data_IF_128572037465
#
_entry.id   IF_128572037465
#
_cell.length_a   1.000
_cell.length_b   1.000
_cell.length_c   1.000
_cell.angle_alpha   90.00
_cell.angle_beta   90.00
_cell.angle_gamma   90.00
#
_symmetry.space_group_name_H-M   'P 1'
#
loop_
_entity.id
_entity.type
_entity.pdbx_description
1 polymer ?
#
# COMPACT_ATOMS: atom_id res chain seq x y z
N UNK A 1 10.74 22.70 14.95
CA UNK A 1 11.47 21.50 13.84
C UNK A 1 11.06 20.25 14.35
N UNK A 2 10.00 19.67 13.35
CA UNK A 2 9.37 18.52 13.64
C UNK A 2 10.26 17.38 13.40
N UNK A 3 10.31 16.32 14.53
CA UNK A 3 11.39 15.07 14.22
C UNK A 3 10.18 14.05 13.94
N UNK A 4 10.98 13.81 12.79
CA UNK A 4 10.25 12.89 11.33
C UNK A 4 10.71 11.50 12.38
N UNK A 5 9.71 10.41 13.10
CA UNK A 5 10.18 9.23 13.54
C UNK A 5 10.30 8.77 12.05
N UNK A 6 11.03 8.35 11.94
CA UNK A 6 11.42 7.09 10.44
C UNK A 6 11.51 5.76 11.01
N UNK A 7 10.43 4.81 9.93
CA UNK A 7 10.33 3.41 10.50
C UNK A 7 11.35 2.71 10.06
N UNK A 8 12.42 2.04 11.15
CA UNK A 8 13.25 1.31 11.46
C UNK A 8 13.35 0.05 10.71
N UNK A 9 13.94 -0.70 9.91
CA UNK A 9 14.46 -1.63 9.48
C UNK A 9 14.31 -3.07 10.39
N UNK A 10 13.22 -4.36 10.08
CA UNK A 10 13.24 -5.70 11.23
C UNK A 10 14.31 -6.04 11.16
N UNK A 11 15.59 -5.94 10.32
CA UNK A 11 17.00 -6.94 10.59
C UNK A 11 17.88 -6.39 11.81
N UNK A 12 17.97 -4.78 11.64
CA UNK A 12 19.14 -3.98 12.29
C UNK A 12 19.06 -2.87 12.91
N UNK A 13 17.84 -2.12 12.80
CA UNK A 13 16.97 -0.92 13.75
C UNK A 13 17.49 0.13 13.83
N UNK A 14 18.30 0.48 12.21
CA UNK A 14 18.44 1.63 11.55
C UNK A 14 18.05 2.11 10.85
N UNK A 15 17.64 3.42 10.82
CA UNK A 15 16.85 4.25 9.79
C UNK A 15 17.29 4.20 8.65
N UNK A 16 17.05 3.33 7.84
CA UNK A 16 17.03 4.18 6.10
C UNK A 16 15.79 3.87 5.98
N UNK A 17 15.78 5.61 5.09
CA UNK A 17 14.57 5.93 4.34
C UNK A 17 15.22 6.54 3.29
N UNK A 18 15.65 5.89 2.07
CA UNK A 18 15.85 6.61 1.16
C UNK A 18 14.60 6.21 0.72
N UNK A 19 13.77 7.59 0.78
CA UNK A 19 12.04 7.51 -0.10
C UNK A 19 12.26 7.05 -1.41
N UNK A 20 13.48 7.43 -1.85
CA UNK A 20 13.23 7.02 -3.61
C UNK A 20 13.31 5.68 -3.88
N UNK A 21 13.56 4.61 -2.95
CA UNK A 21 13.69 2.76 -2.89
C UNK A 21 12.99 2.61 -1.54
N UNK A 22 11.55 2.00 -2.50
CA UNK A 22 10.78 1.02 -1.09
C UNK A 22 11.03 -0.28 -1.59
N UNK A 23 11.72 -1.27 -0.51
CA UNK A 23 11.40 -2.16 -0.91
C UNK A 23 10.21 -3.38 -0.26
N UNK A 24 9.56 -4.45 -0.80
CA UNK A 24 8.41 -5.40 -0.31
C UNK A 24 8.62 -6.55 -0.54
N UNK A 25 8.50 -7.16 0.43
CA UNK A 25 8.88 -8.42 0.71
C UNK A 25 8.12 -9.90 0.85
N UNK A 26 7.61 -10.36 -0.12
CA UNK A 26 6.85 -11.68 -0.07
C UNK A 26 7.23 -12.42 0.77
N UNK A 27 6.61 -13.42 1.71
CA UNK A 27 7.39 -14.25 2.47
C UNK A 27 7.99 -15.43 1.94
N UNK A 28 6.81 -15.91 1.40
CA UNK A 28 6.58 -17.40 0.61
C UNK A 28 6.40 -17.23 -0.43
N UNK A 29 5.83 -18.05 -1.52
CA UNK A 29 5.69 -18.64 -3.14
C UNK A 29 4.16 -18.15 -2.29
N UNK A 30 3.22 -18.16 -2.88
CA UNK A 30 1.20 -18.12 -2.97
C UNK A 30 0.72 -19.23 -2.60
N UNK A 31 1.62 -20.34 -3.51
CA UNK A 31 0.95 -21.92 -3.28
C UNK A 31 1.86 -22.31 -2.30
N UNK A 32 3.17 -21.91 -1.53
CA UNK A 32 3.64 -22.44 -0.62
C UNK A 32 2.68 -22.05 1.19
N UNK A 33 2.03 -20.98 0.96
CA UNK A 33 1.16 -20.29 1.86
C UNK A 33 -0.46 -21.71 2.36
N UNK A 34 -0.75 -22.55 1.61
CA UNK A 34 -1.54 -23.53 1.41
C UNK A 34 -1.05 -24.51 2.10
N UNK A 35 -0.04 -24.77 2.03
CA UNK A 35 0.87 -26.20 2.36
C UNK A 35 1.25 -26.30 4.10
N UNK A 36 1.10 -27.36 4.33
CA UNK A 36 2.18 -27.48 5.85
C UNK A 36 3.28 -27.43 6.10
N UNK A 37 3.27 -26.72 7.12
CA UNK A 37 5.12 -26.45 7.54
C UNK A 37 6.10 -27.39 7.00
N UNK A 38 5.47 -28.65 8.06
CA UNK A 38 6.32 -29.36 7.74
C UNK A 38 6.88 -30.35 6.05
N UNK A 39 6.19 -29.45 5.35
CA UNK A 39 6.10 -29.75 4.08
C UNK A 39 6.89 -28.96 2.95
N UNK A 40 8.02 -28.03 3.89
CA UNK A 40 8.13 -26.92 3.27
C UNK A 40 10.09 -26.48 4.04
N UNK A 41 10.65 -26.66 3.20
CA UNK A 41 11.79 -27.42 3.12
C UNK A 41 12.95 -26.06 2.40
N UNK A 42 13.60 -25.19 3.47
CA UNK A 42 14.25 -24.29 3.29
C UNK A 42 16.08 -25.16 2.78
N UNK A 43 15.91 -24.83 1.49
CA UNK A 43 17.61 -25.11 0.73
C UNK A 43 18.60 -23.87 1.29
N UNK A 44 19.34 -24.36 2.16
CA UNK A 44 20.92 -23.70 2.74
C UNK A 44 20.16 -22.39 2.88
N UNK A 45 20.28 -21.38 2.25
CA UNK A 45 20.05 -19.73 2.11
C UNK A 45 18.85 -19.78 1.51
N UNK A 46 18.43 -18.96 2.95
CA UNK A 46 16.55 -18.09 3.00
C UNK A 46 16.10 -17.46 1.56
N UNK A 47 16.91 -18.59 0.45
CA UNK A 47 16.33 -17.48 -0.69
C UNK A 47 15.47 -18.99 -1.79
N UNK A 48 16.33 -19.82 -1.46
CA UNK A 48 15.63 -21.33 -2.02
C UNK A 48 14.83 -22.19 -0.92
N UNK A 49 13.44 -22.60 -1.50
CA UNK A 49 12.79 -23.26 -1.12
C UNK A 49 12.09 -24.19 -2.32
N UNK A 50 12.20 -25.58 -1.29
CA UNK A 50 12.06 -26.83 -1.94
C UNK A 50 10.41 -27.22 -0.78
N UNK A 51 9.23 -27.50 -2.10
CA UNK A 51 7.94 -27.85 -1.37
C UNK A 51 7.21 -28.96 -1.68
N UNK A 52 7.28 -30.15 -0.91
CA UNK A 52 6.76 -31.32 -1.16
C UNK A 52 5.58 -31.36 -2.36
N UNK A 53 5.68 -32.15 -3.11
CA UNK A 53 4.35 -32.43 -3.62
C UNK A 53 3.79 -31.22 -4.96
N UNK A 54 4.87 -30.15 -4.51
CA UNK A 54 4.34 -28.58 -5.01
C UNK A 54 5.65 -28.10 -6.37
N UNK A 55 6.96 -28.07 -5.82
CA UNK A 55 7.64 -28.08 -6.95
C UNK A 55 9.02 -26.94 -5.86
N UNK A 56 10.14 -26.47 -6.75
CA UNK A 56 11.34 -25.78 -6.22
C UNK A 56 11.22 -23.89 -6.45
N UNK A 57 11.41 -23.54 -5.58
CA UNK A 57 11.03 -21.72 -5.79
C UNK A 57 12.91 -21.03 -5.51
N UNK A 58 13.39 -20.08 -6.04
CA UNK A 58 14.01 -18.78 -5.66
C UNK A 58 13.38 -17.89 -5.74
N UNK A 59 13.95 -16.90 -4.46
CA UNK A 59 13.93 -15.90 -4.54
C UNK A 59 14.37 -14.86 -5.27
N UNK A 60 13.87 -13.79 -5.75
CA UNK A 60 14.67 -12.94 -6.64
C UNK A 60 13.83 -11.69 -6.50
N UNK A 61 14.30 -10.10 -7.12
CA UNK A 61 14.00 -8.82 -7.05
C UNK A 61 13.36 -8.72 -8.26
N UNK A 62 11.99 -8.09 -8.07
CA UNK A 62 11.28 -7.48 -9.17
C UNK A 62 11.30 -6.35 -8.61
N UNK A 63 12.19 -5.20 -9.66
CA UNK A 63 12.90 -3.32 -9.85
C UNK A 63 11.24 -3.08 -11.16
N UNK A 64 10.11 -2.35 -10.26
CA UNK A 64 9.14 -1.12 -10.74
C UNK A 64 9.50 0.35 -10.59
N UNK A 65 9.63 1.13 -11.80
CA UNK A 65 9.90 2.28 -11.97
C UNK A 65 8.73 3.03 -11.42
N UNK A 66 8.48 3.82 -10.06
CA UNK A 66 7.51 4.95 -10.38
C UNK A 66 7.72 6.40 -10.71
N UNK A 67 6.54 7.19 -10.97
CA UNK A 67 6.40 8.47 -11.10
C UNK A 67 7.07 9.11 -9.54
N UNK A 68 7.53 10.35 -9.94
CA UNK A 68 8.61 10.87 -8.66
C UNK A 68 9.68 10.33 -8.63
N UNK A 69 10.22 9.52 -9.46
CA UNK A 69 11.97 8.91 -9.22
C UNK A 69 11.69 7.78 -8.33
N UNK A 70 10.54 7.05 -7.99
CA UNK A 70 10.54 6.17 -6.66
C UNK A 70 10.44 4.66 -7.36
N UNK A 71 11.79 4.03 -6.74
CA UNK A 71 12.04 2.38 -6.95
C UNK A 71 11.33 1.73 -6.28
N UNK A 72 10.33 0.86 -6.98
CA UNK A 72 9.49 -0.04 -5.73
C UNK A 72 10.18 -1.14 -5.77
N UNK A 73 10.85 -2.36 -5.22
CA UNK A 73 10.91 -3.82 -5.14
C UNK A 73 10.44 -4.59 -4.59
N UNK A 74 9.95 -5.42 -5.40
CA UNK A 74 8.93 -6.96 -4.69
C UNK A 74 10.34 -7.94 -4.70
N UNK A 75 10.69 -8.33 -3.31
CA UNK A 75 10.92 -9.78 -3.52
C UNK A 75 10.08 -10.71 -3.22
N UNK A 76 9.96 -11.29 -4.67
CA UNK A 76 9.59 -12.12 -4.92
C UNK A 76 9.64 -13.64 -4.98
N UNK A 77 9.21 -14.86 -5.55
CA UNK A 77 9.64 -16.05 -5.40
C UNK A 77 9.43 -16.24 -7.61
N UNK A 78 10.27 -17.32 -7.50
CA UNK A 78 10.38 -17.38 -9.02
C UNK A 78 10.38 -19.70 -9.16
N UNK A 79 9.25 -20.19 -9.74
CA UNK A 79 9.72 -21.20 -9.72
C UNK A 79 10.23 -21.70 -10.83
N UNK A 80 11.31 -22.52 -10.42
CA UNK A 80 12.51 -23.37 -11.14
C UNK A 80 12.05 -24.85 -10.90
N UNK A 81 13.05 -25.11 -11.74
CA UNK A 81 13.26 -27.12 -12.21
C UNK A 81 14.29 -27.41 -10.57
N UNK A 82 14.22 -28.39 -9.93
CA UNK A 82 14.72 -29.32 -9.18
C UNK A 82 16.38 -28.85 -9.21
N UNK A 83 16.63 -29.32 -10.88
CA UNK A 83 17.52 -29.36 -11.04
C UNK A 83 18.35 -27.65 -10.89
N UNK A 84 18.00 -26.92 -11.43
CA UNK A 84 18.38 -25.11 -11.12
C UNK A 84 18.16 -24.85 -9.77
N UNK A 85 17.14 -25.47 -8.98
CA UNK A 85 17.32 -25.12 -7.13
C UNK A 85 18.79 -25.88 -6.78
N UNK A 86 19.18 -27.03 -7.25
CA UNK A 86 20.32 -27.84 -6.55
C UNK A 86 22.03 -27.28 -7.19
N UNK A 87 21.23 -27.02 -8.61
CA UNK A 87 22.83 -25.81 -9.26
C UNK A 87 22.84 -24.70 -8.80
N UNK A 88 21.73 -23.57 -7.77
CA UNK A 88 21.97 -22.27 -7.46
C UNK A 88 22.67 -22.66 -6.06
N UNK A 89 21.85 -23.64 -5.20
CA UNK A 89 22.46 -23.97 -3.80
C UNK A 89 23.86 -24.48 -4.24
N UNK A 90 24.52 -25.09 -5.07
CA UNK A 90 25.88 -25.23 -5.40
C UNK A 90 26.62 -24.09 -5.30
N UNK A 91 26.10 -22.99 -6.00
CA UNK A 91 27.17 -21.96 -6.57
C UNK A 91 26.87 -20.93 -5.95
N UNK A 92 26.12 -21.02 -4.52
CA UNK A 92 25.50 -19.68 -4.11
C UNK A 92 26.40 -18.93 -2.99
N UNK A 93 27.99 -19.50 -3.07
CA UNK A 93 28.73 -18.97 -2.31
C UNK A 93 29.89 -18.97 -3.01
N UNK A 94 29.97 -19.02 -3.95
CA UNK A 94 31.07 -19.54 -5.22
C UNK A 94 30.94 -18.14 -6.30
N UNK A 95 32.32 -18.09 -6.18
CA UNK A 95 32.20 -16.69 -7.31
C UNK A 95 31.18 -16.75 -9.02
N UNK A 96 31.28 -18.10 -9.13
CA UNK A 96 30.29 -18.34 -10.34
C UNK A 96 28.61 -18.06 -10.24
N UNK A 97 28.50 -18.10 -8.57
CA UNK A 97 27.21 -17.00 -8.85
C UNK A 97 26.64 -15.88 -9.03
N UNK A 98 27.36 -15.18 -9.43
CA UNK A 98 28.38 -13.61 -10.27
C UNK A 98 27.11 -13.81 -11.89
N UNK A 99 27.43 -15.57 -12.09
CA UNK A 99 26.99 -15.37 -13.80
C UNK A 99 25.78 -16.13 -13.92
N UNK A 100 25.00 -16.21 -12.49
CA UNK A 100 24.10 -17.38 -12.48
C UNK A 100 22.81 -16.34 -13.01
N UNK A 101 21.98 -17.37 -14.36
CA UNK A 101 21.31 -16.50 -14.92
C UNK A 101 19.91 -18.11 -14.58
N UNK A 102 18.49 -17.55 -14.30
CA UNK A 102 17.50 -18.85 -14.76
C UNK A 102 16.69 -18.04 -15.04
N UNK A 103 15.76 -19.38 -15.31
CA UNK A 103 14.57 -19.18 -16.21
C UNK A 103 13.57 -19.62 -15.33
N UNK A 104 12.63 -19.19 -14.78
CA UNK A 104 11.25 -19.69 -14.30
C UNK A 104 10.25 -18.55 -14.20
N UNK A 105 9.03 -19.13 -13.62
CA UNK A 105 7.76 -18.71 -13.13
C UNK A 105 7.54 -17.88 -11.96
N UNK A 106 7.03 -16.73 -12.02
CA UNK A 106 6.90 -15.88 -10.94
C UNK A 106 5.60 -16.62 -10.24
N UNK A 107 5.84 -16.81 -8.68
CA UNK A 107 5.12 -17.57 -7.81
C UNK A 107 3.97 -16.84 -6.76
N UNK A 108 3.96 -15.46 -6.94
CA UNK A 108 3.37 -14.39 -6.16
C UNK A 108 1.99 -13.46 -7.07
N UNK A 109 1.23 -13.39 -6.80
CA UNK A 109 0.33 -12.20 -7.14
C UNK A 109 0.77 -10.74 -6.54
N UNK A 110 1.28 -10.29 -7.58
CA UNK A 110 1.74 -9.00 -7.01
C UNK A 110 0.74 -7.91 -7.62
N UNK A 111 0.15 -7.25 -6.53
CA UNK A 111 -0.75 -6.13 -6.51
C UNK A 111 0.29 -4.93 -7.39
N UNK A 112 -0.94 -4.25 -8.29
CA UNK A 112 -1.65 -4.01 -8.74
C UNK A 112 -2.25 -5.19 -9.68
N UNK A 113 -0.99 -5.54 -10.27
CA UNK A 113 -0.93 -6.60 -11.64
C UNK A 113 -2.16 -8.36 -11.57
N UNK A 114 -1.82 -8.35 -10.14
CA UNK A 114 -2.37 -9.79 -9.60
C UNK A 114 -2.29 -10.76 -9.96
N UNK A 115 -2.85 -11.88 -10.40
CA UNK A 115 -2.85 -13.13 -11.30
C UNK A 115 -2.17 -13.05 -12.97
N UNK A 116 -2.05 -11.66 -13.34
CA UNK A 116 -1.41 -11.11 -14.76
C UNK A 116 -0.18 -11.47 -14.52
N UNK A 117 0.40 -11.10 -13.37
CA UNK A 117 2.33 -11.87 -13.09
C UNK A 117 2.22 -13.18 -12.50
N UNK A 118 0.95 -13.58 -11.63
CA UNK A 118 1.70 -15.41 -11.60
C UNK A 118 1.33 -16.16 -12.48
N UNK A 119 2.49 -16.63 -12.00
CA UNK A 119 3.02 -17.70 -13.44
C UNK A 119 3.91 -17.21 -14.13
N UNK A 120 4.14 -15.80 -14.23
CA UNK A 120 4.85 -15.25 -15.44
C UNK A 120 6.10 -15.73 -15.26
N UNK A 121 6.37 -15.80 -17.08
CA UNK A 121 7.89 -16.46 -17.25
C UNK A 121 8.90 -15.13 -17.11
N UNK A 122 9.54 -16.14 -16.95
CA UNK A 122 10.89 -14.42 -15.93
C UNK A 122 12.45 -14.96 -16.47
N UNK A 123 13.44 -14.43 -16.89
CA UNK A 123 14.68 -14.89 -16.49
C UNK A 123 14.98 -13.58 -15.13
N UNK A 124 16.20 -14.01 -14.66
CA UNK A 124 16.59 -13.52 -13.47
C UNK A 124 18.15 -14.09 -13.39
N UNK A 125 18.67 -12.61 -12.76
CA UNK A 125 20.46 -12.11 -13.05
C UNK A 125 20.93 -11.87 -12.01
N UNK A 126 22.26 -12.64 -11.72
CA UNK A 126 23.12 -11.69 -10.34
C UNK A 126 23.27 -10.43 -11.37
N UNK A 127 23.05 -9.10 -10.78
CA UNK A 127 24.08 -7.95 -10.80
C UNK A 127 24.79 -7.51 -9.56
N UNK A 128 24.61 -7.91 -8.69
CA UNK A 128 25.50 -7.62 -7.60
C UNK A 128 25.37 -8.97 -6.61
N UNK A 129 27.12 -9.92 -6.59
CA UNK A 129 26.84 -11.53 -5.98
C UNK A 129 26.33 -11.35 -4.19
N UNK A 130 26.10 -9.75 -3.91
CA UNK A 130 25.39 -9.45 -2.19
C UNK A 130 24.18 -9.90 -2.41
N UNK A 131 23.75 -9.81 -3.49
CA UNK A 131 21.76 -10.12 -3.60
C UNK A 131 21.54 -11.01 -3.80
N UNK A 132 20.20 -11.08 -3.98
CA UNK A 132 19.65 -12.34 -4.63
C UNK A 132 19.18 -11.62 -6.18
N UNK A 133 19.24 -12.58 -7.10
CA UNK A 133 18.93 -12.13 -8.51
C UNK A 133 17.70 -11.56 -8.81
N UNK A 134 17.55 -10.75 -9.65
CA UNK A 134 17.05 -9.55 -10.13
C UNK A 134 16.39 -10.12 -11.57
N UNK A 135 14.92 -9.86 -11.91
CA UNK A 135 13.93 -10.21 -13.22
C UNK A 135 14.53 -9.13 -13.64
N UNK A 136 15.22 -9.32 -14.93
CA UNK A 136 15.77 -8.39 -16.05
C UNK A 136 15.09 -8.86 -17.35
N UNK A 137 14.25 -9.77 -17.75
CA UNK A 137 13.55 -10.05 -18.58
C UNK A 137 12.05 -11.24 -18.68
N UNK A 138 11.22 -10.82 -19.86
CA UNK A 138 10.51 -11.74 -19.50
C UNK A 138 9.74 -12.13 -21.03
N UNK A 139 9.11 -12.73 -21.55
CA UNK A 139 8.56 -12.79 -22.90
C UNK A 139 6.64 -12.95 -23.16
N UNK A 140 6.48 -12.65 -21.75
CA UNK A 140 5.10 -12.66 -21.67
C UNK A 140 5.30 -10.91 -21.74
N UNK A 141 4.34 -10.28 -22.37
CA UNK A 141 3.22 -8.83 -22.14
C UNK A 141 3.86 -8.05 -21.07
N UNK A 142 2.68 -8.01 -20.18
CA UNK A 142 2.67 -7.73 -18.75
C UNK A 142 4.17 -7.24 -18.06
N UNK A 143 4.31 -8.60 -17.98
CA UNK A 143 6.12 -8.52 -16.90
C UNK A 143 6.82 -7.58 -17.97
N UNK A 144 7.41 -7.83 -19.09
CA UNK A 144 7.98 -7.22 -19.83
C UNK A 144 7.61 -5.42 -19.97
N UNK A 145 6.57 -5.31 -20.15
CA UNK A 145 6.08 -3.64 -20.04
C UNK A 145 6.04 -3.40 -18.36
N UNK A 146 6.40 -4.01 -17.06
CA UNK A 146 6.16 -4.10 -15.94
C UNK A 146 7.93 -3.60 -16.16
N UNK A 147 8.45 -3.86 -16.49
CA UNK A 147 9.98 -4.16 -16.48
C UNK A 147 10.74 -2.53 -17.10
N UNK A 148 9.74 -2.34 -18.15
CA UNK A 148 10.57 -0.99 -19.04
C UNK A 148 9.85 0.33 -18.41
N UNK A 149 8.32 -0.20 -18.58
CA UNK A 149 7.32 1.58 -18.20
C UNK A 149 7.94 1.97 -16.74
N UNK A 150 7.05 3.32 -16.75
CA UNK A 150 6.78 4.16 -15.29
C UNK A 150 5.60 3.95 -14.93
N UNK A 151 5.28 3.73 -13.68
CA UNK A 151 3.98 3.36 -13.42
C UNK A 151 3.46 4.60 -12.14
N UNK A 152 2.41 5.01 -12.08
CA UNK A 152 1.20 5.87 -11.36
C UNK A 152 2.23 5.52 -9.87
N UNK A 153 2.53 6.25 -8.71
CA UNK A 153 3.00 6.32 -7.70
C UNK A 153 1.98 5.58 -6.72
N UNK A 154 0.65 6.64 -6.83
CA UNK A 154 -0.45 6.22 -6.08
C UNK A 154 -1.12 5.04 -6.67
N UNK A 155 -1.49 4.80 -7.85
CA UNK A 155 -2.01 3.29 -8.35
C UNK A 155 -1.12 2.12 -7.91
N UNK A 156 -0.22 2.07 -8.00
CA UNK A 156 0.79 1.17 -7.43
C UNK A 156 0.48 1.06 -5.86
N UNK A 157 1.12 2.42 -5.25
CA UNK A 157 1.43 1.96 -3.98
C UNK A 157 0.34 1.67 -2.90
N UNK A 158 -0.92 2.48 -3.23
CA UNK A 158 -2.20 2.29 -2.87
C UNK A 158 -2.71 0.71 -2.60
N UNK A 159 -2.47 -0.22 -3.70
CA UNK A 159 -2.31 -0.90 -3.35
C UNK A 159 -1.94 -2.32 -2.05
N UNK A 160 -0.80 -1.35 -1.63
CA UNK A 160 0.20 -2.14 -0.63
C UNK A 160 -0.73 -2.33 0.77
N UNK A 161 -1.21 -2.90 1.58
CA UNK A 161 -1.54 -2.69 2.68
C UNK A 161 -0.48 -2.58 4.21
N UNK A 162 0.82 -2.60 3.68
CA UNK A 162 1.55 -2.63 4.89
C UNK A 162 1.94 -1.23 5.19
N UNK A 163 2.85 -0.61 6.30
CA UNK A 163 2.61 0.69 6.51
C UNK A 163 4.12 1.08 4.98
N UNK A 164 3.94 2.36 4.46
CA UNK A 164 4.73 3.11 3.58
C UNK A 164 5.51 4.05 4.35
N UNK A 165 6.72 4.44 3.60
CA UNK A 165 7.40 5.63 4.11
C UNK A 165 7.08 6.73 3.63
N UNK A 166 6.26 6.76 2.52
CA UNK A 166 5.80 8.21 2.05
C UNK A 166 4.38 8.57 2.33
N UNK A 167 3.76 9.34 2.25
CA UNK A 167 1.96 9.73 2.09
C UNK A 167 1.67 9.23 0.38
N UNK A 168 0.51 8.51 0.06
CA UNK A 168 0.04 7.87 -0.83
C UNK A 168 -1.62 8.04 -1.03
N UNK A 169 -1.66 8.82 -2.25
CA UNK A 169 -2.78 8.37 -2.38
C UNK A 169 -3.84 7.17 -2.62
N UNK A 170 -4.96 7.27 -1.89
CA UNK A 170 -5.34 6.07 -1.97
C UNK A 170 -7.01 6.07 -2.54
N UNK A 171 -7.34 5.33 -3.15
CA UNK A 171 -8.62 5.48 -3.19
C UNK A 171 -9.97 5.03 -2.59
N UNK A 172 -11.09 5.23 -2.46
CA UNK A 172 -12.13 4.76 -1.52
C UNK A 172 -12.97 3.89 -2.44
N UNK A 173 -13.61 4.69 -3.68
CA UNK A 173 -14.18 3.77 -4.74
C UNK A 173 -13.12 4.64 -6.32
N UNK A 174 -13.96 4.40 -7.22
CA UNK A 174 -14.24 5.24 -8.53
C UNK A 174 -13.83 6.80 -8.35
N UNK A 175 -14.96 7.37 -7.56
CA UNK A 175 -14.59 8.83 -7.81
C UNK A 175 -14.13 9.56 -6.31
N UNK A 176 -13.60 8.86 -5.15
CA UNK A 176 -13.42 9.45 -3.85
C UNK A 176 -12.23 8.83 -3.90
N UNK A 177 -10.68 9.71 -2.94
CA UNK A 177 -9.84 9.10 -2.86
C UNK A 177 -9.37 9.81 -1.39
N UNK A 178 -8.08 9.26 -0.90
CA UNK A 178 -7.75 9.85 0.36
C UNK A 178 -6.54 9.63 0.35
N UNK A 179 -5.67 10.75 0.92
CA UNK A 179 -4.32 10.78 1.51
C UNK A 179 -4.09 9.73 2.85
N UNK A 180 -3.86 8.44 2.31
CA UNK A 180 -3.27 7.38 4.01
C UNK A 180 -1.51 8.49 3.91
N UNK A 181 -1.44 8.81 5.52
CA UNK A 181 0.09 9.25 5.25
C UNK A 181 0.52 8.25 5.64
N UNK A 182 2.11 8.81 5.68
CA UNK A 182 3.30 7.92 5.90
C UNK A 182 3.00 6.97 7.28
N UNK A 183 3.55 5.66 7.12
CA UNK A 183 3.65 4.94 8.41
C UNK A 183 2.28 4.44 8.28
N UNK A 184 1.37 4.54 7.90
CA UNK A 184 0.27 4.54 8.12
C UNK A 184 -0.25 2.42 7.29
N UNK A 185 -0.10 1.60 7.70
CA UNK A 185 -0.87 0.23 7.36
C UNK A 185 -2.26 0.70 6.77
N UNK A 186 -2.77 -0.23 5.45
CA UNK A 186 -4.07 -0.14 5.18
C UNK A 186 -4.82 -1.26 4.99
N UNK A 187 -5.92 -1.25 5.29
CA UNK A 187 -6.66 -2.44 5.44
C UNK A 187 -8.22 -1.57 4.97
N UNK A 188 -9.33 -3.04 4.58
CA UNK A 188 -10.73 -2.86 4.22
C UNK A 188 -11.33 -3.71 5.18
N UNK A 189 -12.20 -3.52 5.80
CA UNK A 189 -12.86 -4.09 6.70
C UNK A 189 -14.46 -3.54 7.12
N UNK A 190 -15.24 -4.66 6.28
CA UNK A 190 -16.14 -4.49 6.10
C UNK A 190 -17.31 -3.43 5.33
N UNK A 191 -16.18 -2.82 4.50
CA UNK A 191 -16.54 -2.40 2.86
C UNK A 191 -15.74 -1.05 3.50
N UNK A 192 -15.45 -0.67 5.18
CA UNK A 192 -14.52 0.79 5.13
C UNK A 192 -13.06 0.37 5.21
N UNK A 193 -12.66 1.56 4.25
CA UNK A 193 -11.07 1.56 4.38
C UNK A 193 -10.44 2.04 5.71
N UNK A 194 -9.91 1.66 6.52
CA UNK A 194 -9.00 1.73 7.55
C UNK A 194 -7.45 2.13 7.63
N UNK A 195 -6.71 3.25 7.81
CA UNK A 195 -5.46 2.91 7.79
C UNK A 195 -5.17 3.46 9.52
N UNK A 196 -3.92 2.48 9.68
CA UNK A 196 -3.58 2.66 10.80
C UNK A 196 -1.92 2.23 11.11
N UNK A 197 -1.45 3.00 12.70
CA UNK A 197 -0.22 2.86 12.45
C UNK A 197 -0.26 3.10 14.45
N UNK A 198 0.75 2.55 15.37
CA UNK A 198 0.32 2.85 16.80
C UNK A 198 0.43 4.36 17.16
N UNK A 199 -0.90 4.44 17.94
CA UNK A 199 -0.98 5.93 18.47
C UNK A 199 -1.75 7.13 17.38
N UNK A 200 -2.44 6.09 16.31
CA UNK A 200 -2.97 6.78 14.81
C UNK A 200 -3.95 5.71 14.11
N UNK A 201 -4.87 6.44 14.33
CA UNK A 201 -5.98 5.34 13.01
C UNK A 201 -6.95 6.18 12.21
N UNK A 202 -7.07 5.72 11.25
CA UNK A 202 -7.99 6.84 10.20
C UNK A 202 -9.20 5.70 9.94
N UNK A 203 -10.54 6.02 9.74
CA UNK A 203 -11.49 5.01 9.00
C UNK A 203 -12.59 5.94 8.18
N UNK A 204 -12.62 5.54 6.99
CA UNK A 204 -13.24 6.25 5.41
C UNK A 204 -14.04 5.56 4.97
N UNK A 205 -15.12 6.21 5.30
CA UNK A 205 -16.83 5.65 4.52
C UNK A 205 -17.19 6.72 3.46
N UNK A 206 -17.76 6.18 2.85
CA UNK A 206 -18.86 6.31 1.71
C UNK A 206 -19.92 6.58 2.06
N UNK A 207 -21.07 7.75 1.89
CA UNK A 207 -22.25 7.87 1.59
C UNK A 207 -22.35 8.45 0.40
N UNK A 208 -24.25 7.83 0.05
CA UNK A 208 -25.05 8.37 -0.81
C UNK A 208 -26.48 9.40 -0.24
N UNK A 209 -26.54 10.64 -0.49
CA UNK A 209 -27.62 11.19 0.21
C UNK A 209 -28.85 11.18 -1.55
N UNK A 210 -29.66 11.95 -0.83
CA UNK A 210 -30.55 12.31 -1.91
C UNK A 210 -30.24 13.00 -2.78
N UNK A 211 -30.91 12.53 -4.21
CA UNK A 211 -30.29 13.80 -5.52
C UNK A 211 -30.72 14.74 -5.75
N UNK A 212 -31.83 15.20 -4.58
CA UNK A 212 -32.82 16.52 -4.42
C UNK A 212 -32.10 17.13 -3.49
N UNK A 213 -31.18 16.65 -2.25
CA UNK A 213 -30.42 17.92 -1.83
C UNK A 213 -29.20 18.18 -1.69
N UNK A 214 -29.47 19.81 -1.50
CA UNK A 214 -27.94 20.38 -1.15
C UNK A 214 -27.51 19.56 -0.91
N UNK A 215 -25.86 20.12 -0.91
CA UNK A 215 -24.60 19.60 0.02
C UNK A 215 -24.99 19.99 1.47
N UNK A 216 -25.66 21.22 1.87
CA UNK A 216 -25.75 22.04 3.22
C UNK A 216 -26.85 20.64 4.19
N UNK A 217 -28.15 20.61 2.95
CA UNK A 217 -28.88 19.14 3.68
C UNK A 217 -28.41 18.05 4.16
N UNK A 218 -27.63 17.50 2.93
CA UNK A 218 -27.10 16.42 2.87
C UNK A 218 -25.90 15.98 4.15
N UNK A 219 -25.57 17.12 4.12
CA UNK A 219 -24.85 17.27 5.48
C UNK A 219 -25.32 17.40 7.03
N UNK A 220 -25.87 17.79 6.70
CA UNK A 220 -27.35 18.00 7.70
C UNK A 220 -27.72 16.65 8.21
N UNK A 221 -27.92 15.92 7.37
CA UNK A 221 -28.78 14.60 8.14
C UNK A 221 -27.16 13.56 8.15
N UNK A 222 -26.32 14.31 7.99
CA UNK A 222 -25.13 12.86 8.45
C UNK A 222 -24.70 13.43 9.96
N UNK A 223 -25.26 14.95 9.98
CA UNK A 223 -24.71 15.41 11.49
C UNK A 223 -25.89 14.78 12.42
N UNK A 224 -26.90 14.52 12.18
CA UNK A 224 -28.24 13.80 12.88
C UNK A 224 -27.46 13.20 14.02
N UNK A 225 -27.81 13.66 15.34
CA UNK A 225 -27.00 12.89 16.58
C UNK A 225 -25.30 13.31 17.15
N UNK A 226 -25.22 13.50 16.07
CA UNK A 226 -23.78 14.69 16.20
C UNK A 226 -23.52 15.46 17.86
N UNK A 227 -22.73 15.59 18.94
CA UNK A 227 -22.82 16.15 19.70
C UNK A 227 -22.44 17.33 19.48
N UNK A 228 -23.12 18.42 20.12
CA UNK A 228 -22.54 19.94 20.56
C UNK A 228 -21.02 20.12 20.95
N UNK A 229 -20.53 20.64 19.85
CA UNK A 229 -19.32 21.54 20.44
C UNK A 229 -19.08 22.80 20.22
N UNK A 230 -17.75 22.67 21.21
CA UNK A 230 -17.49 24.51 21.40
C UNK A 230 -16.96 24.89 19.54
N UNK A 231 -17.51 26.15 19.47
CA UNK A 231 -16.89 26.63 18.00
C UNK A 231 -15.33 26.36 17.41
N UNK A 232 -14.62 26.67 18.37
CA UNK A 232 -12.96 26.38 18.29
C UNK A 232 -12.85 24.88 18.09
N UNK A 233 -13.90 23.93 18.36
CA UNK A 233 -13.69 22.56 18.08
C UNK A 233 -14.47 21.80 16.90
N UNK A 234 -14.54 22.99 16.10
CA UNK A 234 -15.13 22.43 14.61
C UNK A 234 -14.70 23.32 13.86
N UNK A 235 -14.75 23.50 12.62
CA UNK A 235 -14.58 23.94 11.42
C UNK A 235 -15.27 23.37 10.00
N UNK A 236 -15.68 24.75 9.69
CA UNK A 236 -16.89 24.27 7.90
C UNK A 236 -16.06 25.08 6.88
N UNK A 237 -16.21 24.20 5.77
CA UNK A 237 -15.19 24.71 4.95
C UNK A 237 -16.12 24.96 3.71
N UNK A 238 -16.69 25.62 2.79
CA UNK A 238 -17.30 25.46 1.29
C UNK A 238 -16.14 25.47 0.56
N UNK A 239 -16.32 24.70 -0.29
CA UNK A 239 -14.98 23.95 -1.25
C UNK A 239 -16.27 24.14 -2.96
N UNK A 240 -15.73 24.04 -4.03
CA UNK A 240 -16.00 24.49 -5.22
C UNK A 240 -17.52 24.02 -6.04
N UNK A 241 -17.38 22.94 -5.06
CA UNK A 241 -18.74 21.81 -5.44
C UNK A 241 -19.34 21.30 -4.59
N UNK A 242 -19.32 21.58 -3.16
CA UNK A 242 -19.50 21.58 -1.97
C UNK A 242 -19.05 21.82 -0.95
N UNK A 243 -19.54 21.13 0.13
CA UNK A 243 -19.06 21.42 1.64
C UNK A 243 -18.25 20.85 2.37
N UNK A 244 -17.50 20.61 3.41
CA UNK A 244 -16.88 19.96 4.40
C UNK A 244 -17.23 20.50 5.86
N UNK A 245 -17.12 19.52 6.52
CA UNK A 245 -17.36 19.99 8.05
C UNK A 245 -16.55 19.03 8.79
N UNK A 246 -16.23 19.40 9.73
CA UNK A 246 -15.25 18.19 10.83
C UNK A 246 -15.52 19.12 12.45
N UNK A 247 -15.55 18.21 13.48
CA UNK A 247 -15.60 18.45 14.64
C UNK A 247 -14.59 17.57 15.51
N UNK A 248 -13.89 17.86 16.83
CA UNK A 248 -12.74 17.20 17.27
C UNK A 248 -13.44 17.52 18.97
N UNK A 249 -12.81 16.13 19.74
CA UNK A 249 -13.03 16.14 21.06
C UNK A 249 -12.05 15.25 21.56
N UNK A 250 -11.93 15.12 23.06
CA UNK A 250 -10.87 14.31 23.65
C UNK A 250 -11.95 13.36 24.60
N UNK A 251 -11.87 12.61 24.79
CA UNK A 251 -12.75 10.97 25.21
C UNK A 251 -11.10 10.74 25.96
N UNK A 252 -11.87 9.72 27.11
CA UNK A 252 -11.00 9.11 28.10
C UNK A 252 -10.50 9.86 29.62
N UNK A 253 -10.14 8.88 29.94
CA UNK A 253 -9.60 9.41 31.64
C UNK A 253 -8.31 10.38 31.51
N UNK A 254 -7.87 11.10 32.40
CA UNK A 254 -6.78 12.44 32.44
C UNK A 254 -5.45 11.60 32.42
N UNK A 255 -4.44 11.64 31.63
CA UNK A 255 -3.30 10.89 31.34
C UNK A 255 -4.08 9.01 30.10
N UNK A 256 -4.67 9.01 29.95
CA UNK A 256 -5.23 8.51 28.75
C UNK A 256 -6.26 8.83 27.77
N UNK A 257 -5.94 10.00 27.34
CA UNK A 257 -6.76 10.79 26.75
C UNK A 257 -6.74 10.65 24.93
N UNK A 258 -7.89 9.80 24.65
CA UNK A 258 -7.55 9.69 22.99
C UNK A 258 -8.19 11.30 22.74
N UNK A 259 -8.37 11.40 21.54
CA UNK A 259 -8.28 12.75 20.49
C UNK A 259 -9.06 11.96 19.12
N UNK A 260 -10.21 12.88 19.00
CA UNK A 260 -11.13 12.12 17.61
C UNK A 260 -11.77 13.06 17.10
N UNK A 261 -11.36 13.26 15.91
CA UNK A 261 -12.20 13.81 14.76
C UNK A 261 -12.99 13.19 13.93
N UNK A 262 -14.23 13.59 13.46
CA UNK A 262 -15.25 13.15 12.46
C UNK A 262 -15.34 14.46 11.84
N UNK A 263 -14.85 14.11 10.31
CA UNK A 263 -14.58 14.73 9.36
C UNK A 263 -15.67 14.44 7.99
N UNK A 264 -16.75 15.16 7.60
CA UNK A 264 -17.41 15.02 6.30
C UNK A 264 -16.86 15.99 5.63
N UNK A 265 -17.40 15.23 4.01
CA UNK A 265 -16.70 16.24 2.49
C UNK A 265 -18.37 15.47 1.62
N UNK A 266 -18.92 16.43 1.33
CA UNK A 266 -19.92 16.37 0.56
C UNK A 266 -20.17 17.14 -0.26
N UNK A 267 -20.33 16.55 -1.63
CA UNK A 267 -20.47 17.34 -3.23
C UNK A 267 -21.84 17.47 -3.48
N UNK A 268 -22.42 18.00 -4.03
CA UNK A 268 -23.36 18.30 -5.53
C UNK A 268 -23.87 17.07 -5.96
N UNK A 269 -23.23 16.13 -5.88
CA UNK A 269 -23.56 14.88 -6.65
C UNK A 269 -24.07 13.95 -6.28
N UNK A 270 -24.95 14.57 -4.78
CA UNK A 270 -25.64 13.52 -3.98
C UNK A 270 -24.30 12.40 -3.17
N UNK A 271 -23.39 12.66 -3.16
CA UNK A 271 -22.35 11.19 -2.44
C UNK A 271 -21.28 12.06 -1.73
N UNK A 272 -20.72 11.87 -0.68
CA UNK A 272 -20.25 12.18 0.36
C UNK A 272 -19.01 11.17 1.08
N UNK A 273 -18.16 11.97 1.54
CA UNK A 273 -17.17 11.01 2.57
C UNK A 273 -16.51 11.47 3.95
N UNK A 274 -17.28 10.51 4.88
CA UNK A 274 -16.73 10.88 5.89
C UNK A 274 -15.06 9.88 6.05
N UNK A 275 -14.63 10.61 7.25
CA UNK A 275 -13.33 10.34 7.91
C UNK A 275 -13.55 10.29 9.62
N UNK A 276 -13.02 9.28 9.94
CA UNK A 276 -12.82 9.43 11.80
C UNK A 276 -11.59 8.97 12.07
N UNK A 277 -10.90 9.93 12.16
CA UNK A 277 -9.73 9.94 12.97
C UNK A 277 -9.31 10.03 14.41
N UNK A 278 -8.91 8.97 14.97
CA UNK A 278 -8.19 8.89 16.61
C UNK A 278 -6.75 9.24 16.48
N UNK A 279 -6.12 9.63 17.51
CA UNK A 279 -4.92 10.27 17.77
C UNK A 279 -4.55 10.02 19.40
N UNK A 280 -3.11 9.74 19.67
CA UNK A 280 -2.91 9.83 21.30
C UNK A 280 -2.24 11.21 21.54
N UNK A 281 -1.61 11.39 20.95
CA UNK A 281 -0.48 12.97 20.88
C UNK A 281 -1.45 14.31 20.61
N UNK A 282 -1.77 14.73 21.70
CA UNK A 282 -2.87 16.35 21.24
C UNK A 282 -1.90 17.32 19.92
N UNK A 283 -1.15 17.56 19.95
CA UNK A 283 -0.18 18.06 18.54
C UNK A 283 -0.32 17.29 17.17
N UNK A 284 -1.32 16.06 17.04
CA UNK A 284 -1.23 15.40 16.01
C UNK A 284 -2.96 16.07 15.40
N UNK A 285 -3.79 16.68 16.09
CA UNK A 285 -5.01 17.70 15.55
C UNK A 285 -4.71 18.32 13.83
N UNK A 286 -3.84 18.73 13.29
CA UNK A 286 -3.33 19.50 12.72
C UNK A 286 -3.29 18.25 11.23
N UNK A 287 -2.46 16.97 11.70
CA UNK A 287 -2.71 16.03 11.04
C UNK A 287 -3.85 15.35 10.83
N UNK A 288 -4.84 15.31 11.95
CA UNK A 288 -6.12 14.28 11.57
C UNK A 288 -6.79 15.87 10.57
N UNK A 289 -6.94 17.08 10.68
CA UNK A 289 -7.43 17.66 9.35
C UNK A 289 -6.66 17.88 8.69
N UNK A 290 -5.52 17.47 8.31
CA UNK A 290 -4.79 17.35 7.14
C UNK A 290 -5.56 16.18 6.47
N UNK A 291 -5.57 15.05 6.92
CA UNK A 291 -6.16 13.62 6.31
C UNK A 291 -7.40 13.80 5.71
N UNK A 292 -8.15 14.56 6.48
CA UNK A 292 -9.84 15.07 6.32
C UNK A 292 -9.76 15.86 5.11
N UNK A 293 -8.78 17.14 5.04
CA UNK A 293 -8.87 17.89 3.92
C UNK A 293 -8.51 17.01 2.55
N UNK A 294 -7.84 16.45 2.79
CA UNK A 294 -7.26 15.12 1.85
C UNK A 294 -8.52 14.26 1.03
N UNK A 295 -9.77 14.42 1.45
CA UNK A 295 -11.03 13.73 0.79
C UNK A 295 -10.91 14.20 -0.32
N UNK A 296 -10.87 13.85 -1.63
CA UNK A 296 -11.12 14.63 -3.17
C UNK A 296 -11.94 13.23 -3.81
N UNK A 297 -12.69 14.19 -4.37
CA UNK A 297 -13.77 13.94 -5.09
C UNK A 297 -12.85 13.83 -6.83
N UNK A 298 -12.79 13.01 -7.38
CA UNK A 298 -12.44 13.57 -8.97
C UNK A 298 -13.59 13.68 -9.76
N UNK A 299 -13.16 14.40 -10.67
CA UNK A 299 -14.78 14.81 -11.59
C UNK A 299 -14.55 14.02 -12.80
N UNK A 300 -15.77 13.38 -13.46
CA UNK A 300 -15.82 12.73 -14.23
C UNK A 300 -14.79 12.91 -15.59
N UNK A 301 -14.25 14.13 -16.33
CA UNK A 301 -13.32 14.34 -17.09
C UNK A 301 -11.77 13.64 -16.44
N UNK A 302 -11.59 13.59 -15.10
CA UNK A 302 -10.40 13.42 -14.61
C UNK A 302 -10.31 11.46 -14.67
N UNK A 303 -11.50 11.00 -14.68
CA UNK A 303 -11.49 9.60 -14.53
C UNK A 303 -11.49 9.15 -16.16
N UNK A 304 -11.20 9.98 -17.10
CA UNK A 304 -11.14 9.38 -18.65
C UNK A 304 -9.09 9.52 -18.85
N UNK A 305 -9.16 8.05 -18.04
CA UNK A 305 -7.44 7.88 -18.71
C UNK A 305 -7.62 7.10 -19.94
N UNK A 306 -6.79 7.51 -21.01
CA UNK A 306 -6.89 7.09 -21.94
C UNK A 306 -6.24 5.20 -22.49
N UNK A 307 -6.72 4.96 -23.21
CA UNK A 307 -7.42 3.60 -23.36
C UNK A 307 -5.91 2.58 -22.91
N UNK A 308 -6.05 2.02 -21.57
CA UNK A 308 -5.08 1.02 -21.48
C UNK A 308 -5.18 -0.45 -22.38
N UNK A 309 -4.12 0.15 -23.54
CA UNK A 309 -4.50 -0.76 -24.93
C UNK A 309 -2.51 -1.48 -24.24
#
# INVERSE_FOLDING_TARGET
MIANHAPACSCCGTPTLDEKRIDVRFGLPDVALEVREEARHEVGVGALLRVDGVGCFMRCLLPVRLTDDIELVFGTWLEISDAELDRAHTIWNDPAYADLTLRGALANSIKPWGDGLLGATATVEVSNPDEIPYVVTSDQHLLAHVLAGTWDRHDVLSCLGHPLPVAVRTHLDEHWSIERTAGLAARVVEGTSQFAAPGRNVQADLFSGSADDSPEEFLASLLVGAPTVPSDQQLTEQIPDGVRHAFWLTSGPQGHERHELYGFTVHNSGTGAGVYCTWDAPEDLPWAQHVWRSLHRSTEDETRAPDRG
#
